data_IF_389159421443
#
_entry.id   IF_389159421443
#
_cell.length_a   1.000
_cell.length_b   1.000
_cell.length_c   1.000
_cell.angle_alpha   90.00
_cell.angle_beta   90.00
_cell.angle_gamma   90.00
#
_symmetry.space_group_name_H-M   'P 1'
#
loop_
_entity.id
_entity.type
_entity.pdbx_description
1 polymer ?
#
# COMPACT_ATOMS: atom_id res chain seq x y z
N UNK A 1 -7.27 6.87 11.60
CA UNK A 1 -8.19 6.18 10.97
C UNK A 1 -8.62 5.32 11.74
N UNK A 2 -7.83 4.37 12.71
CA UNK A 2 -8.65 3.79 13.79
C UNK A 2 -9.61 4.28 14.74
N UNK A 3 -9.46 5.45 15.34
CA UNK A 3 -10.06 5.98 16.05
C UNK A 3 -11.39 6.68 15.47
N UNK A 4 -11.49 6.84 13.97
CA UNK A 4 -13.04 6.78 13.02
C UNK A 4 -13.56 5.76 13.31
N UNK A 5 -12.50 4.31 12.68
CA UNK A 5 -13.50 3.53 12.97
C UNK A 5 -14.19 2.45 14.19
N UNK A 6 -13.75 2.93 15.30
CA UNK A 6 -13.98 2.70 16.26
C UNK A 6 -15.33 3.44 16.77
N UNK A 7 -15.09 4.85 16.46
CA UNK A 7 -16.18 5.77 16.61
C UNK A 7 -17.75 5.17 16.10
N UNK A 8 -17.27 5.14 14.70
CA UNK A 8 -18.38 5.44 13.95
C UNK A 8 -18.48 3.53 13.25
N UNK A 9 -17.55 2.69 13.80
CA UNK A 9 -18.01 0.85 13.76
C UNK A 9 -17.85 1.24 12.12
N UNK A 10 -16.75 2.12 11.60
CA UNK A 10 -16.27 1.16 9.89
C UNK A 10 -15.46 0.08 10.33
N UNK A 11 -15.22 -0.78 9.15
CA UNK A 11 -15.24 -1.82 8.31
C UNK A 11 -13.18 -1.18 8.51
N UNK A 12 -12.16 -1.93 8.41
CA UNK A 12 -10.75 -1.68 8.57
C UNK A 12 -10.08 -2.78 7.56
N UNK A 13 -10.07 -2.86 6.62
CA UNK A 13 -8.93 -4.34 5.65
C UNK A 13 -7.66 -3.54 5.86
N UNK A 14 -6.99 -4.34 5.06
CA UNK A 14 -5.44 -4.52 4.86
C UNK A 14 -5.10 -5.04 3.67
N UNK A 15 -4.76 -4.34 2.76
CA UNK A 15 -3.97 -5.16 1.46
C UNK A 15 -2.59 -5.23 1.35
N UNK A 16 -1.48 -6.04 1.07
CA UNK A 16 -0.17 -5.50 0.62
C UNK A 16 0.04 -5.89 -0.59
N UNK A 17 1.06 -5.12 -1.11
CA UNK A 17 1.33 -5.06 -2.80
C UNK A 17 2.79 -5.79 -3.05
N UNK A 18 2.52 -6.89 -4.15
CA UNK A 18 3.41 -7.69 -4.18
C UNK A 18 4.56 -6.90 -5.50
N UNK A 19 5.53 -7.18 -4.94
CA UNK A 19 6.96 -6.00 -5.55
C UNK A 19 6.52 -5.00 -6.36
N UNK A 20 5.88 -4.14 -5.36
CA UNK A 20 6.12 -2.75 -5.18
C UNK A 20 6.31 -1.76 -6.46
N UNK A 21 7.39 -1.86 -6.40
CA UNK A 21 8.72 -0.62 -6.72
C UNK A 21 9.04 -1.39 -8.59
N UNK A 22 8.26 -2.86 -8.79
CA UNK A 22 8.73 -2.94 -10.02
C UNK A 22 7.57 -2.39 -10.64
N UNK A 23 6.76 -2.19 -10.41
CA UNK A 23 5.47 -1.24 -11.62
C UNK A 23 5.87 -0.16 -12.06
N UNK A 24 6.54 0.74 -11.13
CA UNK A 24 7.19 2.05 -11.54
C UNK A 24 7.94 1.94 -12.82
N UNK A 25 7.73 2.78 -13.72
CA UNK A 25 9.02 2.81 -14.68
C UNK A 25 10.31 4.17 -14.15
N UNK A 26 11.19 3.44 -14.34
CA UNK A 26 12.30 4.28 -14.56
C UNK A 26 12.15 5.64 -15.17
N UNK A 27 12.54 6.56 -14.80
CA UNK A 27 12.61 8.21 -15.41
C UNK A 27 13.97 8.62 -15.58
N UNK A 28 15.04 8.01 -15.40
CA UNK A 28 16.23 8.06 -15.63
C UNK A 28 17.09 7.04 -16.26
N UNK A 29 18.14 7.19 -16.96
CA UNK A 29 19.63 6.02 -17.27
C UNK A 29 20.38 5.31 -16.71
N UNK A 30 19.81 4.06 -15.81
CA UNK A 30 19.75 3.53 -14.84
C UNK A 30 21.13 2.26 -15.55
N UNK A 31 21.73 1.61 -15.53
CA UNK A 31 23.02 0.64 -15.38
C UNK A 31 23.23 0.01 -14.17
N UNK A 32 22.85 -1.64 -14.21
CA UNK A 32 23.57 -2.52 -13.26
C UNK A 32 24.37 -3.46 -13.70
N UNK A 33 25.26 -3.91 -12.75
CA UNK A 33 25.37 -5.41 -12.94
C UNK A 33 24.66 -6.34 -13.52
N UNK A 34 25.28 -7.30 -14.03
CA UNK A 34 24.12 -8.65 -14.66
C UNK A 34 24.07 -9.69 -13.09
N UNK A 35 22.83 -9.73 -13.55
CA UNK A 35 22.23 -10.56 -12.15
C UNK A 35 23.60 -12.03 -11.82
N UNK A 36 23.52 -12.72 -10.81
CA UNK A 36 24.00 -13.83 -10.38
C UNK A 36 23.92 -15.12 -11.30
N UNK A 37 24.71 -15.78 -12.31
CA UNK A 37 24.40 -16.60 -13.23
C UNK A 37 24.82 -16.09 -14.60
N UNK A 38 24.52 -15.00 -14.82
CA UNK A 38 24.71 -14.10 -16.10
C UNK A 38 26.00 -13.10 -15.78
N UNK A 39 27.24 -14.03 -16.85
CA UNK A 39 28.18 -13.38 -16.94
C UNK A 39 28.72 -13.46 -18.26
N UNK A 40 28.56 -12.48 -19.11
CA UNK A 40 28.67 -11.75 -19.91
C UNK A 40 29.52 -10.74 -20.61
N UNK A 41 31.00 -10.52 -20.63
CA UNK A 41 32.22 -10.03 -20.86
C UNK A 41 31.57 -8.27 -21.62
N UNK A 42 31.74 -7.31 -20.75
CA UNK A 42 31.81 -5.91 -21.16
C UNK A 42 30.00 -5.63 -21.67
N UNK A 43 29.26 -6.14 -21.01
CA UNK A 43 27.28 -5.79 -20.62
C UNK A 43 26.86 -5.68 -19.39
N UNK A 44 26.29 -4.73 -19.22
CA UNK A 44 25.40 -4.25 -18.14
C UNK A 44 23.79 -4.21 -18.13
N UNK A 45 23.11 -4.39 -17.71
CA UNK A 45 21.56 -4.10 -17.68
C UNK A 45 20.85 -2.90 -17.39
N UNK A 46 20.68 -2.58 -18.45
CA UNK A 46 19.96 -0.92 -18.46
C UNK A 46 18.38 -1.73 -17.44
N UNK A 47 18.07 -0.53 -16.88
CA UNK A 47 16.60 -0.82 -16.08
C UNK A 47 15.46 -0.31 -16.37
N UNK A 48 14.35 -1.03 -16.75
CA UNK A 48 13.09 -0.37 -16.85
C UNK A 48 12.39 -0.03 -16.11
N UNK A 49 12.16 -0.71 -15.19
CA UNK A 49 11.27 -0.36 -14.21
C UNK A 49 12.32 -0.43 -13.14
N UNK A 50 11.64 0.20 -12.17
CA UNK A 50 12.47 0.91 -10.65
C UNK A 50 12.58 -0.72 -9.82
N UNK A 51 13.80 -0.34 -9.13
CA UNK A 51 14.47 -2.01 -8.34
C UNK A 51 14.38 -1.68 -6.94
N UNK A 52 14.21 -2.70 -5.81
CA UNK A 52 15.16 -2.60 -5.02
C UNK A 52 15.99 -2.42 -4.72
N UNK A 53 16.48 -1.27 -3.51
CA UNK A 53 17.96 -0.56 -3.82
C UNK A 53 18.09 0.33 -4.59
N UNK A 54 17.35 1.11 -5.20
CA UNK A 54 17.21 2.31 -5.91
C UNK A 54 17.14 3.19 -4.84
N UNK A 55 17.28 4.63 -4.62
CA UNK A 55 16.92 5.27 -3.81
C UNK A 55 15.77 6.29 -4.69
N UNK A 56 15.69 6.12 -5.36
CA UNK A 56 13.90 7.00 -6.30
C UNK A 56 13.02 5.62 -6.21
N UNK A 57 13.22 4.63 -6.08
CA UNK A 57 12.14 3.39 -6.31
C UNK A 57 10.79 3.80 -5.16
N UNK A 58 10.87 4.15 -3.98
CA UNK A 58 10.03 4.05 -3.32
C UNK A 58 9.04 5.45 -3.56
N UNK A 59 9.97 6.47 -4.32
CA UNK A 59 9.61 7.72 -4.81
C UNK A 59 8.42 7.28 -6.43
N UNK A 60 9.06 6.86 -7.36
CA UNK A 60 8.37 6.36 -8.09
C UNK A 60 7.34 5.47 -8.18
N UNK A 61 7.03 4.09 -7.07
CA UNK A 61 6.17 3.79 -6.73
C UNK A 61 4.74 4.19 -5.96
N UNK A 62 5.40 5.25 -4.87
CA UNK A 62 4.35 6.37 -5.12
C UNK A 62 3.59 7.26 -5.70
N UNK A 63 4.03 7.66 -6.90
CA UNK A 63 3.35 8.31 -8.04
C UNK A 63 2.59 7.29 -8.76
N UNK A 64 2.99 6.11 -9.02
CA UNK A 64 2.42 4.94 -9.50
C UNK A 64 0.91 4.69 -9.51
N UNK A 65 1.02 4.81 -7.35
CA UNK A 65 -0.16 4.61 -6.92
C UNK A 65 -0.96 5.52 -6.79
N UNK A 66 -0.83 7.20 -6.34
CA UNK A 66 -1.12 8.17 -6.48
C UNK A 66 -2.27 8.33 -7.65
N UNK A 67 -1.34 7.93 -9.24
CA UNK A 67 -2.08 8.17 -10.29
C UNK A 67 -3.01 7.06 -10.65
N UNK A 68 -2.92 5.90 -10.12
CA UNK A 68 -4.16 4.90 -9.72
C UNK A 68 -4.98 5.17 -8.87
N UNK A 69 -5.09 5.55 -7.90
CA UNK A 69 -5.74 5.77 -7.14
C UNK A 69 -6.82 7.32 -7.45
N UNK A 70 -5.95 8.09 -8.13
CA UNK A 70 -6.84 9.17 -8.92
C UNK A 70 -7.49 8.53 -10.05
N UNK A 71 -7.27 7.59 -10.68
CA UNK A 71 -8.22 6.58 -11.72
C UNK A 71 -9.63 6.26 -10.94
N UNK A 72 -8.87 5.48 -9.79
CA UNK A 72 -10.28 5.21 -9.29
C UNK A 72 -11.17 6.16 -8.08
N UNK A 73 -11.18 7.66 -8.78
CA UNK A 73 -12.01 8.95 -8.00
C UNK A 73 -11.61 8.79 -6.34
N UNK A 74 -10.37 8.23 -6.05
CA UNK A 74 -9.60 8.97 -4.40
C UNK A 74 -9.12 10.41 -5.00
N UNK A 75 -9.28 10.84 -3.74
CA UNK A 75 -8.46 12.44 -3.81
C UNK A 75 -7.26 12.04 -2.65
N UNK A 76 -5.97 12.84 -2.77
CA UNK A 76 -5.14 12.74 -1.80
C UNK A 76 -5.74 14.00 -0.46
N UNK A 77 -5.54 13.40 0.63
CA UNK A 77 -5.92 14.34 1.89
C UNK A 77 -5.17 15.88 2.02
N UNK A 78 -4.73 16.66 2.44
CA UNK A 78 -4.42 17.88 2.49
C UNK A 78 -3.51 17.99 3.41
N UNK A 79 -3.84 16.88 4.17
CA UNK A 79 -2.73 17.27 5.92
C UNK A 79 -2.32 16.19 5.83
N UNK A 80 -2.15 14.94 4.92
CA UNK A 80 -1.99 13.59 5.12
C UNK A 80 -1.87 13.50 3.49
N UNK A 81 -0.12 13.35 3.35
CA UNK A 81 -0.44 12.96 1.73
C UNK A 81 -0.23 11.20 2.03
N UNK A 82 -0.33 10.80 2.85
CA UNK A 82 -0.18 9.18 3.15
C UNK A 82 -1.78 8.66 2.66
N UNK A 83 -2.35 9.77 3.27
CA UNK A 83 -3.82 9.21 3.33
C UNK A 83 -4.77 9.80 2.13
N UNK A 84 -5.58 8.94 1.43
CA UNK A 84 -6.41 9.43 0.14
C UNK A 84 -8.21 8.53 0.89
N UNK A 85 -9.01 9.64 -0.05
CA UNK A 85 -10.68 9.68 0.53
C UNK A 85 -11.29 9.52 -0.59
N UNK A 86 -11.91 8.89 -0.84
CA UNK A 86 -13.37 8.96 -1.69
C UNK A 86 -14.63 8.58 -0.99
N UNK A 87 -15.42 9.43 -1.15
CA UNK A 87 -16.66 9.82 0.13
C UNK A 87 -16.44 9.15 1.48
N UNK A 88 -17.04 8.20 1.63
CA UNK A 88 -16.54 7.78 3.32
C UNK A 88 -15.87 6.53 3.40
N UNK A 89 -14.64 6.19 2.36
CA UNK A 89 -13.81 5.61 2.13
C UNK A 89 -12.50 6.20 1.81
N UNK A 90 -11.74 5.57 2.99
CA UNK A 90 -10.37 6.01 3.15
C UNK A 90 -9.56 4.82 2.97
N UNK A 91 -8.19 5.40 2.59
CA UNK A 91 -6.83 4.54 1.98
C UNK A 91 -5.87 5.29 2.88
N UNK A 92 -5.11 4.50 3.66
CA UNK A 92 -3.94 4.98 4.19
C UNK A 92 -2.63 4.12 3.15
N UNK A 93 -1.83 4.69 2.87
CA UNK A 93 -0.93 3.86 1.93
C UNK A 93 0.42 4.08 2.84
N UNK A 94 1.35 2.97 3.15
CA UNK A 94 2.96 2.94 3.87
C UNK A 94 3.38 1.95 2.51
N UNK A 95 4.10 2.35 2.00
CA UNK A 95 4.69 2.07 0.60
C UNK A 95 4.41 1.03 0.06
N UNK A 96 4.42 -0.62 0.33
CA UNK A 96 3.19 -1.64 -0.13
C UNK A 96 2.51 -2.08 0.97
N UNK A 97 2.20 -1.66 1.72
CA UNK A 97 1.31 -1.80 2.72
C UNK A 97 -0.04 -0.88 3.00
N UNK A 98 -1.44 -1.38 2.69
CA UNK A 98 -2.28 -0.35 2.49
C UNK A 98 -3.85 -1.00 3.99
N UNK A 99 -4.00 0.09 4.37
CA UNK A 99 -5.27 0.04 5.20
C UNK A 99 -6.60 0.89 4.26
N UNK A 100 -7.19 0.41 4.06
CA UNK A 100 -8.55 0.96 3.56
C UNK A 100 -9.88 0.72 4.50
N UNK A 101 -10.08 1.47 5.10
CA UNK A 101 -11.38 2.26 5.92
C UNK A 101 -12.55 2.83 5.66
N UNK A 102 -13.66 2.38 6.13
CA UNK A 102 -15.38 2.96 5.38
C UNK A 102 -16.33 2.02 6.26
N UNK A 103 -17.21 2.91 6.07
CA UNK A 103 -18.72 2.25 6.52
C UNK A 103 -19.42 1.03 5.63
N UNK A 104 -18.88 1.20 4.39
CA UNK A 104 -19.68 0.00 3.32
C UNK A 104 -18.72 -1.15 3.03
N UNK A 105 -18.40 -2.06 3.38
CA UNK A 105 -18.02 -2.95 3.01
C UNK A 105 -18.07 -3.72 1.50
N UNK A 106 -18.72 -3.26 1.15
CA UNK A 106 -19.21 -2.87 -0.36
C UNK A 106 -18.36 -2.39 -1.31
N UNK A 107 -18.07 -0.93 -1.00
CA UNK A 107 -17.29 -0.26 -1.44
C UNK A 107 -15.30 -0.56 -1.16
N UNK A 108 -15.44 -1.12 0.10
CA UNK A 108 -14.14 -1.90 0.28
C UNK A 108 -13.62 -3.15 -0.66
N UNK A 109 -14.33 -3.47 -1.06
CA UNK A 109 -14.06 -5.02 -1.84
C UNK A 109 -14.22 -4.45 -3.17
N UNK A 110 -15.16 -3.51 -3.24
CA UNK A 110 -14.99 -2.64 -4.76
C UNK A 110 -13.74 -2.24 -5.47
N UNK A 111 -12.82 -1.35 -4.17
CA UNK A 111 -11.67 -0.77 -4.15
C UNK A 111 -10.43 -2.30 -4.00
N UNK A 112 -10.20 -3.43 -3.43
CA UNK A 112 -9.53 -4.21 -3.39
C UNK A 112 -9.56 -4.85 -4.80
N UNK A 113 -10.91 -4.90 -5.22
CA UNK A 113 -10.95 -5.41 -6.86
C UNK A 113 -10.19 -4.44 -7.69
N UNK A 114 -10.09 -3.26 -7.62
CA UNK A 114 -9.99 -2.27 -8.42
C UNK A 114 -8.10 -2.18 -8.44
N UNK A 115 -7.66 -2.48 -7.40
CA UNK A 115 -6.29 -2.72 -6.45
C UNK A 115 -5.59 -4.07 -7.58
N UNK A 116 -6.70 -4.95 -6.95
CA UNK A 116 -5.98 -5.94 -7.12
C UNK A 116 -5.93 -6.02 -9.36
N UNK A 117 -7.25 -5.68 -10.20
CA UNK A 117 -6.76 -5.55 -11.08
C UNK A 117 -5.68 -4.47 -12.14
N UNK A 118 -5.09 -3.92 -10.71
CA UNK A 118 -4.15 -3.12 -11.27
C UNK A 118 -2.94 -3.57 -11.05
N UNK A 119 -2.78 -4.06 -10.00
CA UNK A 119 -1.56 -4.59 -9.13
C UNK A 119 -1.75 -6.64 -8.79
N UNK A 120 -1.04 -6.61 -8.87
CA UNK A 120 -0.58 -8.20 -7.69
C UNK A 120 -0.89 -7.57 -6.26
N UNK A 121 -2.21 -7.90 -6.33
CA UNK A 121 -2.45 -7.56 -4.78
C UNK A 121 -2.47 -8.81 -3.38
N UNK A 122 -1.80 -8.54 -2.55
CA UNK A 122 -2.74 -9.70 -0.99
C UNK A 122 -3.40 -8.96 -0.69
N UNK A 123 -4.85 -9.23 -0.86
CA UNK A 123 -5.56 -9.33 0.13
C UNK A 123 -4.96 -10.14 1.84
N UNK A 124 -5.34 -9.37 3.17
CA UNK A 124 -5.14 -9.33 4.06
C UNK A 124 -6.07 -9.90 4.99
N UNK A 125 -7.53 -9.02 4.64
CA UNK A 125 -8.71 -9.33 4.94
C UNK A 125 -9.03 -7.97 6.43
N UNK A 126 -9.46 -8.55 7.00
CA UNK A 126 -9.66 -7.24 8.37
C UNK A 126 -8.78 -7.20 8.86
N UNK A 127 -7.86 -6.11 9.16
CA UNK A 127 -6.88 -5.80 9.78
C UNK A 127 -6.64 -5.74 11.36
N UNK A 128 -5.44 -7.05 11.23
CA UNK A 128 -4.92 -7.10 12.87
C UNK A 128 -3.60 -7.32 13.51
N UNK A 129 -3.18 -6.34 12.51
CA UNK A 129 -1.53 -6.13 12.38
C UNK A 129 -1.17 -5.49 11.59
N UNK A 130 -0.66 -4.11 11.39
CA UNK A 130 0.18 -2.57 11.02
C UNK A 130 1.15 -2.22 11.48
N UNK A 131 1.88 -2.30 10.62
CA UNK A 131 3.18 -1.42 11.10
C UNK A 131 3.88 -1.73 12.50
N UNK A 132 3.40 -3.26 12.73
CA UNK A 132 4.86 -3.53 14.42
C UNK A 132 3.09 -3.11 15.30
N UNK A 133 2.26 -3.29 14.88
CA UNK A 133 0.98 -2.86 16.11
C UNK A 133 0.07 -3.83 15.66
N UNK A 134 -0.23 -4.54 16.63
CA UNK A 134 -1.16 -5.77 16.63
C UNK A 134 -2.87 -4.68 17.06
N UNK A 135 -3.75 -5.36 16.53
CA UNK A 135 -4.99 -4.64 16.51
C UNK A 135 -6.33 -5.79 16.89
N UNK A 136 -6.49 -5.13 17.75
CA UNK A 136 -7.97 -6.50 18.19
C UNK A 136 -8.83 -4.96 18.36
N UNK A 137 -10.05 -5.73 17.83
CA UNK A 137 -11.73 -4.87 17.66
C UNK A 137 -12.44 -5.76 18.81
N UNK A 138 -13.37 -4.93 19.31
CA UNK A 138 -14.56 -5.26 20.09
C UNK A 138 -15.50 -4.69 19.62
N UNK A 139 -16.26 -4.74 18.80
CA UNK A 139 -17.23 -3.62 18.24
C UNK A 139 -18.70 -3.62 18.95
N UNK A 140 -19.03 -4.75 20.14
CA UNK A 140 -20.05 -4.58 21.06
C UNK A 140 -19.83 -3.86 22.06
N UNK A 141 -18.21 -3.43 21.95
CA UNK A 141 -17.92 -1.94 22.94
C UNK A 141 -17.84 -1.01 22.20
N UNK A 142 -16.98 -0.80 20.92
CA UNK A 142 -16.81 0.20 20.41
C UNK A 142 -15.32 0.52 20.74
N UNK A 143 -14.80 -0.81 21.14
CA UNK A 143 -12.75 -0.49 21.12
C UNK A 143 -12.15 -0.94 20.15
N UNK A 144 -11.10 -0.35 19.84
CA UNK A 144 -9.72 -1.09 18.79
C UNK A 144 -8.85 -0.79 19.85
N UNK A 145 -7.97 -1.89 20.68
CA UNK A 145 -6.72 -2.01 21.07
C UNK A 145 -5.50 -2.03 20.14
N UNK A 146 -4.64 -1.40 20.67
CA UNK A 146 -3.58 -1.26 19.87
C UNK A 146 -2.40 -1.63 20.68
N UNK A 147 -1.91 -2.83 20.35
CA UNK A 147 -0.49 -3.54 21.13
C UNK A 147 0.56 -3.60 20.56
N UNK A 148 1.69 -2.90 21.22
CA UNK A 148 3.30 -3.26 20.10
C UNK A 148 3.66 -3.94 21.27
N UNK A 149 4.45 -5.52 21.11
CA UNK A 149 5.47 -6.26 21.45
C UNK A 149 6.50 -5.49 21.48
N UNK A 150 7.02 -5.16 22.63
CA UNK A 150 8.48 -4.97 22.50
C UNK A 150 9.59 -6.19 21.93
N UNK A 151 10.36 -5.73 20.80
CA UNK A 151 11.12 -6.92 20.05
C UNK A 151 12.08 -7.30 21.26
N UNK A 152 11.59 -9.01 21.35
CA UNK A 152 13.13 -9.82 22.09
C UNK A 152 13.86 -10.34 21.05
#
# INVERSE_FOLDING_TARGET
MFALAAKYDWHVHQMDVKTAFLYGNIDEVIYVELPPGYKINGKVCKLKKALYGLKQAPRIWYKTLIDALASFGFEQCLYDTAVFKKDNTFILVYVDDLLIAGPDIKQIEDVKKSLSDRFKMKDIGECKFFLGIGIERDRSKGLIKLTQKAHM
#
